data_IF_377020212758
#
_entry.id   IF_377020212758
#
_cell.length_a   1.000
_cell.length_b   1.000
_cell.length_c   1.000
_cell.angle_alpha   90.00
_cell.angle_beta   90.00
_cell.angle_gamma   90.00
#
_symmetry.space_group_name_H-M   'P 1'
#
loop_
_entity.id
_entity.type
_entity.pdbx_description
1 polymer ?
#
# COMPACT_ATOMS: atom_id res chain seq x y z
N UNK A 1 32.18 -10.08 16.92
CA UNK A 1 30.96 -11.09 17.21
C UNK A 1 30.06 -10.93 16.14
N UNK A 2 30.35 -11.37 15.19
CA UNK A 2 29.72 -11.47 13.03
C UNK A 2 28.02 -12.22 14.00
N UNK A 3 27.49 -11.36 14.14
CA UNK A 3 25.61 -11.16 13.93
C UNK A 3 25.60 -11.84 12.33
N UNK A 4 25.47 -12.85 11.84
CA UNK A 4 24.97 -13.22 10.69
C UNK A 4 23.72 -13.92 10.89
N UNK A 5 22.49 -12.73 10.81
CA UNK A 5 21.17 -13.32 10.77
C UNK A 5 20.90 -14.40 9.68
N UNK A 6 21.26 -15.44 9.88
CA UNK A 6 20.70 -16.79 9.28
C UNK A 6 19.53 -16.63 8.70
N UNK A 7 19.03 -15.95 7.62
CA UNK A 7 17.58 -15.81 6.56
C UNK A 7 17.05 -17.26 6.61
N UNK A 8 16.05 -17.69 7.40
CA UNK A 8 15.58 -18.99 6.73
C UNK A 8 15.13 -19.15 5.68
N UNK A 9 14.99 -20.85 4.69
CA UNK A 9 14.70 -21.13 3.54
C UNK A 9 13.43 -20.06 3.09
N UNK A 10 12.77 -20.27 3.53
CA UNK A 10 11.21 -19.27 3.70
C UNK A 10 11.44 -18.03 3.12
N UNK A 11 12.05 -17.22 3.71
CA UNK A 11 12.73 -15.98 3.66
C UNK A 11 13.83 -15.45 2.69
N UNK A 12 14.53 -16.69 2.14
CA UNK A 12 15.12 -16.53 1.23
C UNK A 12 14.25 -16.82 -0.26
N UNK A 13 12.98 -17.58 0.03
CA UNK A 13 12.19 -17.36 -1.33
C UNK A 13 11.06 -16.73 -1.60
N UNK A 14 10.69 -15.85 -0.87
CA UNK A 14 10.01 -14.66 -0.66
C UNK A 14 10.54 -13.44 -0.89
N UNK A 15 12.29 -13.43 -0.85
CA UNK A 15 12.88 -12.26 -0.96
C UNK A 15 13.21 -12.65 -3.10
N UNK A 16 13.69 -13.57 -3.43
CA UNK A 16 13.37 -14.13 -4.68
C UNK A 16 12.23 -13.77 -5.56
N UNK A 17 10.94 -14.00 -4.88
CA UNK A 17 9.72 -13.75 -5.27
C UNK A 17 9.41 -12.56 -5.77
N UNK A 18 9.68 -11.42 -4.51
CA UNK A 18 9.72 -9.80 -4.85
C UNK A 18 10.45 -9.35 -5.31
N UNK A 19 11.52 -10.24 -6.24
CA UNK A 19 12.38 -9.36 -6.93
C UNK A 19 11.53 -9.86 -8.58
N UNK A 20 11.33 -10.31 -9.11
CA UNK A 20 10.44 -10.66 -10.24
C UNK A 20 9.25 -10.17 -9.82
N UNK A 21 8.73 -9.38 -8.91
CA UNK A 21 6.91 -8.67 -9.06
C UNK A 21 7.47 -7.36 -9.61
N UNK A 22 6.40 -6.80 -10.61
CA UNK A 22 5.93 -5.40 -10.97
C UNK A 22 5.82 -4.63 -9.22
N UNK A 23 5.52 -2.95 -9.72
CA UNK A 23 5.15 -2.30 -8.08
C UNK A 23 3.59 -3.01 -8.01
N UNK A 24 2.62 -3.13 -9.24
CA UNK A 24 1.42 -3.41 -8.34
C UNK A 24 1.09 -4.91 -7.91
N UNK A 25 1.88 -5.76 -8.54
CA UNK A 25 1.86 -7.20 -7.53
C UNK A 25 2.60 -7.35 -6.49
N UNK A 26 3.44 -6.26 -6.14
CA UNK A 26 3.65 -6.03 -5.10
C UNK A 26 3.16 -5.51 -3.99
N UNK A 27 2.19 -4.66 -4.13
CA UNK A 27 1.26 -3.92 -3.42
C UNK A 27 0.05 -4.89 -3.16
N UNK A 28 0.07 -5.69 -4.30
CA UNK A 28 -1.04 -6.97 -3.97
C UNK A 28 -0.99 -7.92 -3.02
N UNK A 29 0.87 -8.15 -3.47
CA UNK A 29 0.69 -8.83 -2.36
C UNK A 29 0.73 -8.68 -0.85
N UNK A 30 1.44 -7.43 -0.61
CA UNK A 30 1.20 -6.96 0.88
C UNK A 30 -0.38 -6.71 1.01
N UNK A 31 -1.41 -6.48 0.49
CA UNK A 31 -2.87 -6.20 0.89
C UNK A 31 -2.90 -7.80 1.12
N UNK A 32 -2.20 -8.90 0.71
CA UNK A 32 -3.12 -10.17 0.50
C UNK A 32 -2.45 -10.81 2.21
N UNK A 33 -1.11 -10.13 2.79
CA UNK A 33 -0.47 -10.54 3.84
C UNK A 33 -1.09 -9.57 5.00
N UNK A 34 -2.27 -8.74 4.93
CA UNK A 34 -2.56 -8.11 6.08
C UNK A 34 -3.13 -8.89 7.19
N UNK A 35 -3.31 -8.36 8.11
CA UNK A 35 -3.93 -8.65 9.66
C UNK A 35 -5.16 -8.71 9.18
N UNK A 36 -6.17 -9.66 9.46
CA UNK A 36 -7.93 -9.26 9.53
C UNK A 36 -8.40 -7.84 10.31
N UNK A 37 -7.98 -7.47 11.09
CA UNK A 37 -8.13 -6.06 11.41
C UNK A 37 -7.73 -4.51 9.99
N UNK A 38 -6.91 -5.10 9.47
CA UNK A 38 -6.26 -4.08 8.22
C UNK A 38 -6.90 -4.56 7.25
N UNK A 39 -7.29 -5.54 6.70
CA UNK A 39 -8.32 -6.27 6.02
C UNK A 39 -9.91 -5.99 6.68
N UNK A 40 -10.05 -5.67 7.44
CA UNK A 40 -11.42 -5.08 7.69
C UNK A 40 -11.64 -3.51 7.66
N UNK A 41 -10.48 -2.50 7.85
CA UNK A 41 -10.24 -1.21 7.74
C UNK A 41 -9.84 -0.97 6.32
N UNK A 42 -9.39 -1.75 5.37
CA UNK A 42 -9.88 -1.57 3.87
C UNK A 42 -10.70 -1.56 3.00
N UNK A 43 -12.11 -2.86 3.96
CA UNK A 43 -13.08 -2.87 3.54
C UNK A 43 -14.24 -1.43 3.67
N UNK A 44 -13.71 -1.27 5.27
CA UNK A 44 -14.76 0.08 5.66
C UNK A 44 -14.78 1.34 4.67
N UNK A 45 -12.63 1.59 4.27
CA UNK A 45 -12.17 2.55 3.48
C UNK A 45 -13.18 2.59 1.74
N UNK A 46 -13.32 1.12 1.51
CA UNK A 46 -13.92 1.11 0.23
C UNK A 46 -15.31 1.39 -0.05
N UNK A 47 -16.08 1.16 1.14
CA UNK A 47 -17.54 1.49 1.76
C UNK A 47 -17.39 2.73 1.42
N UNK A 48 -17.03 3.18 2.19
CA UNK A 48 -16.83 4.75 2.25
C UNK A 48 -16.38 5.75 1.28
N UNK A 49 -15.30 5.55 0.13
CA UNK A 49 -14.87 5.92 -0.98
C UNK A 49 -15.01 5.24 -2.41
N UNK A 50 -15.49 4.21 -1.99
CA UNK A 50 -14.85 3.56 -3.23
C UNK A 50 -14.19 2.68 -3.80
N UNK A 51 -14.18 1.70 -4.54
CA UNK A 51 -13.43 0.39 -4.71
C UNK A 51 -11.48 1.12 -5.72
N UNK A 52 -12.27 2.40 -6.42
CA UNK A 52 -11.14 3.35 -6.88
C UNK A 52 -11.34 5.20 -6.33
N UNK A 53 -10.66 5.78 -5.40
CA UNK A 53 -11.06 6.75 -5.45
C UNK A 53 -9.86 8.15 -6.07
N UNK A 54 -9.85 9.06 -6.04
CA UNK A 54 -9.00 10.21 -6.17
C UNK A 54 -7.82 10.82 -5.21
N UNK A 55 -6.93 11.15 -5.56
CA UNK A 55 -6.20 11.66 -4.28
C UNK A 55 -6.65 12.72 -3.64
N UNK A 56 -7.49 14.07 -4.03
CA UNK A 56 -8.01 14.92 -2.82
C UNK A 56 -8.75 13.74 -1.68
N UNK A 57 -9.93 13.04 -2.62
CA UNK A 57 -10.55 12.79 -1.50
C UNK A 57 -10.10 11.25 -0.83
N UNK A 58 -8.77 11.06 -0.53
CA UNK A 58 -8.11 10.14 -0.31
C UNK A 58 -7.40 10.28 0.61
N UNK A 59 -7.13 12.01 0.18
CA UNK A 59 -6.47 13.12 1.48
C UNK A 59 -7.51 13.56 2.42
N UNK A 60 -8.67 14.08 1.81
CA UNK A 60 -9.60 13.91 3.10
C UNK A 60 -9.79 12.98 4.29
N UNK A 61 -9.48 11.98 3.47
CA UNK A 61 -10.47 10.64 4.45
C UNK A 61 -9.47 10.40 5.23
N UNK A 62 -8.64 10.58 4.90
CA UNK A 62 -7.06 10.36 5.59
C UNK A 62 -6.45 11.49 6.94
N UNK A 63 -7.07 12.71 6.31
CA UNK A 63 -7.08 14.06 7.25
C UNK A 63 -5.53 14.04 6.78
N UNK A 64 -5.27 14.12 5.77
CA UNK A 64 -3.85 14.46 5.13
C UNK A 64 -3.53 15.34 4.21
N UNK A 65 -2.40 16.13 3.85
CA UNK A 65 -2.28 16.84 2.72
C UNK A 65 -2.24 16.11 1.54
N UNK A 66 -2.67 16.82 0.52
CA UNK A 66 -3.36 16.53 -0.84
C UNK A 66 -1.49 15.83 -1.49
N UNK A 67 -0.75 16.72 -1.17
CA UNK A 67 0.42 16.49 -1.83
C UNK A 67 1.37 15.17 -0.96
N UNK A 68 1.17 14.81 0.60
CA UNK A 68 1.94 13.73 0.82
C UNK A 68 1.14 12.03 0.03
N UNK A 69 -0.25 12.42 -0.44
CA UNK A 69 -0.75 11.63 -0.86
C UNK A 69 -0.16 11.45 -2.23
N UNK A 70 0.27 12.33 -3.48
CA UNK A 70 0.71 12.23 -4.53
C UNK A 70 2.55 11.76 -4.06
N UNK A 71 3.37 11.84 -3.17
CA UNK A 71 4.15 11.85 -2.49
C UNK A 71 3.85 10.06 -2.32
N UNK A 72 3.22 9.39 -1.75
CA UNK A 72 3.04 8.03 -1.65
C UNK A 72 2.71 7.42 -2.96
N UNK A 73 2.31 8.45 -3.92
CA UNK A 73 1.93 7.78 -5.28
C UNK A 73 3.22 7.08 -5.75
N UNK A 74 4.25 8.68 -5.75
CA UNK A 74 4.95 8.91 -6.66
C UNK A 74 6.27 7.93 -6.36
N UNK A 75 6.41 7.20 -4.69
CA UNK A 75 7.16 6.42 -3.70
C UNK A 75 7.13 4.92 -3.67
N UNK A 76 5.57 4.93 -5.16
CA UNK A 76 4.97 3.40 -4.95
C UNK A 76 5.26 2.69 -3.72
N UNK A 77 4.39 3.57 -2.96
CA UNK A 77 4.22 3.20 -1.56
C UNK A 77 2.28 2.44 -1.60
N UNK A 78 1.81 2.95 -2.52
CA UNK A 78 0.18 2.92 -3.09
C UNK A 78 -0.42 2.41 -4.24
N UNK A 79 -1.48 1.81 -4.68
CA UNK A 79 -1.43 1.12 -6.03
C UNK A 79 -2.17 2.44 -6.57
N UNK A 80 -2.09 3.36 -7.41
CA UNK A 80 -2.84 4.26 -8.39
C UNK A 80 -2.32 4.00 -9.81
N UNK A 81 -3.59 4.25 -10.32
CA UNK A 81 -3.19 4.19 -11.88
C UNK A 81 -3.30 6.00 -12.63
N UNK A 82 -2.68 6.11 -13.56
CA UNK A 82 -2.82 7.27 -14.69
C UNK A 82 -3.86 6.76 -15.54
N UNK A 83 -5.24 8.20 -15.58
CA UNK A 83 -6.19 7.92 -16.71
C UNK A 83 -6.03 9.39 -16.84
N UNK A 84 -5.32 9.33 -18.24
CA UNK A 84 -4.87 10.73 -18.74
C UNK A 84 -4.04 11.53 -17.85
N UNK A 85 -4.90 12.42 -17.46
CA UNK A 85 -4.37 13.87 -16.90
C UNK A 85 -4.35 13.69 -15.40
N UNK A 86 -5.38 12.69 -14.88
CA UNK A 86 -5.27 12.43 -13.37
C UNK A 86 -5.25 11.37 -12.77
N UNK A 87 -5.32 10.95 -11.44
CA UNK A 87 -4.80 9.61 -11.00
C UNK A 87 -5.91 9.26 -10.36
N UNK A 88 -6.09 7.64 -10.19
CA UNK A 88 -6.92 7.28 -9.42
C UNK A 88 -6.26 5.76 -8.43
N UNK A 89 -6.83 5.85 -7.34
CA UNK A 89 -5.94 5.27 -6.62
C UNK A 89 -6.94 4.22 -5.72
N UNK A 90 -6.16 2.72 -5.90
CA UNK A 90 -6.76 1.57 -5.41
C UNK A 90 -7.09 1.66 -3.84
N UNK A 91 -8.39 1.72 -3.69
CA UNK A 91 -8.51 2.48 -2.30
C UNK A 91 -8.20 1.31 -1.03
N UNK A 92 -8.24 0.15 -1.17
CA UNK A 92 -7.68 -0.75 -0.02
C UNK A 92 -6.41 -1.14 -0.56
N UNK A 93 -5.50 -0.15 -0.91
CA UNK A 93 -4.45 0.34 -0.84
C UNK A 93 -3.71 1.32 0.05
N UNK A 94 -4.77 2.32 0.36
CA UNK A 94 -4.58 3.33 1.56
C UNK A 94 -4.47 2.73 3.07
N UNK A 95 -4.99 1.53 2.95
CA UNK A 95 -4.77 1.00 4.99
C UNK A 95 -3.37 1.20 4.94
N UNK A 96 -2.11 0.47 3.57
CA UNK A 96 -0.99 0.59 3.80
C UNK A 96 0.00 1.77 4.71
N UNK A 97 -0.84 3.02 4.18
CA UNK A 97 -0.26 4.09 4.87
C UNK A 97 -0.84 4.47 6.30
N UNK A 98 -1.63 3.94 6.80
CA UNK A 98 -1.88 3.63 8.23
C UNK A 98 -1.14 3.17 9.37
N UNK A 99 -0.07 1.95 8.56
CA UNK A 99 1.12 1.43 9.30
C UNK A 99 2.44 2.59 10.11
N UNK A 100 2.38 3.79 9.25
CA UNK A 100 3.44 4.65 9.89
C UNK A 100 3.13 5.56 10.50
N UNK A 101 2.00 5.27 11.71
CA UNK A 101 1.37 6.51 12.65
C UNK A 101 1.45 5.77 13.92
N UNK A 102 2.15 4.57 14.21
CA UNK A 102 3.07 4.33 15.61
C UNK A 102 4.70 4.59 15.66
N UNK A 103 5.21 5.72 15.33
CA UNK A 103 6.42 5.84 15.97
C UNK A 103 6.17 7.37 16.18
#
# INVERSE_FOLDING_TARGET
MDCTTKFTKNEKKVEKIKAGMNHEEYILYKLSKLSNVNKALAKDMVKSLGEWTNPKEAAEYLTKYISTIYDKINSKEILARKLGNKYVIYTKSLVLLLEEIND
#
